data_IF_231391290968
#
_entry.id   IF_231391290968
#
_cell.length_a   1.000
_cell.length_b   1.000
_cell.length_c   1.000
_cell.angle_alpha   90.00
_cell.angle_beta   90.00
_cell.angle_gamma   90.00
#
_symmetry.space_group_name_H-M   'P 1'
#
loop_
_entity.id
_entity.type
_entity.pdbx_description
1 polymer ?
#
# COMPACT_ATOMS: atom_id res chain seq x y z
N UNK A 1 71.21 15.80 -16.36
CA UNK A 1 70.03 15.17 -15.47
C UNK A 1 69.81 15.28 -14.62
N UNK A 2 69.87 16.80 -13.77
CA UNK A 2 69.49 16.89 -12.17
C UNK A 2 67.80 16.48 -11.32
N UNK A 3 68.04 15.51 -10.67
CA UNK A 3 66.93 14.98 -10.21
C UNK A 3 66.52 16.17 -9.22
N UNK A 4 65.83 17.09 -9.13
CA UNK A 4 64.90 18.22 -8.14
C UNK A 4 64.33 17.30 -6.94
N UNK A 5 65.43 17.81 -5.68
CA UNK A 5 64.77 17.28 -4.75
C UNK A 5 63.53 18.05 -4.06
N UNK A 6 62.48 17.30 -3.37
CA UNK A 6 61.74 18.49 -3.25
C UNK A 6 62.02 19.10 -1.69
N UNK A 7 62.01 20.41 -1.86
CA UNK A 7 62.15 21.44 -1.04
C UNK A 7 61.21 21.40 0.39
N UNK A 8 61.55 20.65 1.28
CA UNK A 8 60.40 20.37 2.84
C UNK A 8 59.48 21.01 2.73
N UNK A 9 59.56 22.93 2.27
CA UNK A 9 58.68 23.16 2.67
C UNK A 9 57.58 23.04 1.78
N UNK A 10 57.59 22.09 0.64
CA UNK A 10 56.53 21.76 -0.05
C UNK A 10 55.15 21.13 -0.04
N UNK A 11 56.27 20.28 0.54
CA UNK A 11 55.28 18.56 1.59
C UNK A 11 54.72 19.06 2.49
N UNK A 12 55.16 20.25 3.58
CA UNK A 12 54.30 21.02 4.75
C UNK A 12 52.98 21.37 4.11
N UNK A 13 53.12 22.10 3.02
CA UNK A 13 51.90 22.92 2.52
C UNK A 13 50.71 21.91 1.87
N UNK A 14 50.98 20.84 1.49
CA UNK A 14 50.16 19.55 0.60
C UNK A 14 49.50 18.73 2.16
N UNK A 15 50.00 18.75 3.55
CA UNK A 15 49.40 17.99 4.31
C UNK A 15 48.52 18.39 4.63
N UNK A 16 47.81 20.06 4.75
CA UNK A 16 46.71 19.96 5.68
C UNK A 16 45.34 19.91 4.00
N UNK A 17 46.08 20.31 2.78
CA UNK A 17 45.37 19.65 2.04
C UNK A 17 44.75 18.55 1.94
N UNK A 18 45.67 17.78 2.10
CA UNK A 18 45.62 15.97 2.04
C UNK A 18 44.66 15.36 3.40
N UNK A 19 44.72 16.46 4.12
CA UNK A 19 43.84 16.58 5.52
C UNK A 19 42.43 16.89 5.05
N UNK A 20 42.16 17.63 4.22
CA UNK A 20 40.61 18.36 3.71
C UNK A 20 40.45 17.55 3.19
N UNK A 21 41.13 16.67 2.13
CA UNK A 21 40.93 16.13 1.07
C UNK A 21 40.13 14.81 2.09
N UNK A 22 40.63 14.18 2.43
CA UNK A 22 40.76 12.75 3.53
C UNK A 22 39.24 12.91 4.10
N UNK A 23 38.98 14.41 4.70
CA UNK A 23 38.26 14.82 5.12
C UNK A 23 37.36 14.72 4.92
N UNK A 24 37.10 15.41 3.52
CA UNK A 24 35.93 15.30 2.35
C UNK A 24 35.27 14.39 1.92
N UNK A 25 36.61 12.97 1.60
CA UNK A 25 36.11 11.42 1.24
C UNK A 25 35.59 10.72 2.43
N UNK A 26 35.83 10.84 4.05
CA UNK A 26 35.54 10.36 4.92
C UNK A 26 34.25 10.75 5.10
N UNK A 27 33.89 12.16 5.06
CA UNK A 27 32.60 12.84 5.33
C UNK A 27 31.87 12.38 4.10
N UNK A 28 32.07 12.05 2.88
CA UNK A 28 31.29 12.09 1.54
C UNK A 28 30.83 10.52 1.74
N UNK A 29 31.97 9.40 2.28
CA UNK A 29 31.92 8.05 2.79
C UNK A 29 31.02 7.83 3.60
N UNK A 30 29.90 8.62 4.26
CA UNK A 30 28.80 8.63 5.93
C UNK A 30 28.25 9.11 5.04
N UNK A 31 27.40 9.54 4.23
CA UNK A 31 26.28 9.15 3.93
C UNK A 31 26.21 8.46 2.63
N UNK A 32 25.96 7.10 3.13
CA UNK A 32 25.22 6.07 2.59
C UNK A 32 23.87 5.49 3.18
N UNK A 33 23.02 6.27 2.51
CA UNK A 33 21.88 6.03 2.99
C UNK A 33 21.33 4.41 2.84
N UNK A 34 21.01 4.04 4.42
CA UNK A 34 21.07 2.38 4.24
C UNK A 34 19.57 1.66 3.19
N UNK A 35 20.01 1.10 2.31
CA UNK A 35 19.31 1.09 1.63
C UNK A 35 18.35 0.37 2.14
N UNK A 36 18.49 -0.55 3.68
CA UNK A 36 17.11 -0.90 3.85
C UNK A 36 16.07 -0.11 5.00
N UNK A 37 16.74 1.31 4.67
CA UNK A 37 16.25 2.20 5.47
C UNK A 37 15.18 3.23 4.59
N UNK A 38 16.00 3.33 3.42
CA UNK A 38 15.32 4.13 2.30
C UNK A 38 13.93 2.85 1.48
N UNK A 39 14.22 1.49 1.74
CA UNK A 39 13.24 0.51 1.10
C UNK A 39 12.01 0.55 1.99
N UNK A 40 12.28 0.74 3.55
CA UNK A 40 10.95 1.02 5.11
C UNK A 40 10.66 2.25 4.47
N UNK A 41 11.47 3.44 3.99
CA UNK A 41 10.78 4.52 3.72
C UNK A 41 9.89 4.46 2.53
N UNK A 42 10.25 3.82 1.38
CA UNK A 42 9.64 3.38 0.28
C UNK A 42 7.89 3.01 0.24
N UNK A 43 8.21 1.84 1.42
CA UNK A 43 7.30 0.84 1.95
C UNK A 43 6.36 1.58 2.64
N UNK A 44 6.47 2.44 3.35
CA UNK A 44 6.01 3.43 4.02
C UNK A 44 5.32 4.29 3.05
N UNK A 45 5.47 4.67 2.36
CA UNK A 45 5.43 5.97 1.40
C UNK A 45 4.82 5.65 0.50
N UNK A 46 4.27 4.18 0.04
CA UNK A 46 3.58 3.42 -0.74
C UNK A 46 2.45 3.05 -0.35
N UNK A 47 1.61 3.90 -1.16
CA UNK A 47 -0.04 3.66 -0.72
C UNK A 47 -0.61 2.42 -0.54
N UNK A 48 -1.82 2.04 0.15
CA UNK A 48 -2.36 0.80 0.04
C UNK A 48 -2.21 0.45 -1.73
N UNK A 49 -2.88 -0.87 -2.30
CA UNK A 49 -2.59 -1.69 -3.06
C UNK A 49 -4.00 -2.41 -4.13
N UNK A 50 -4.55 -2.14 -4.83
CA UNK A 50 -5.76 -3.50 -5.23
C UNK A 50 -5.44 -4.14 -5.73
N UNK A 51 -5.85 -5.39 -5.93
CA UNK A 51 -5.36 -6.27 -6.60
C UNK A 51 -5.77 -5.64 -7.78
N UNK A 52 -4.76 -6.56 -8.85
CA UNK A 52 -5.07 -6.24 -10.07
C UNK A 52 -6.11 -7.28 -10.88
N UNK A 53 -7.21 -5.63 -11.39
CA UNK A 53 -8.09 -6.40 -11.95
C UNK A 53 -8.09 -8.04 -12.52
N UNK A 54 -7.63 -8.38 -13.53
CA UNK A 54 -7.33 -9.12 -13.97
C UNK A 54 -7.04 -10.45 -13.94
N UNK A 55 -6.40 -10.55 -12.43
CA UNK A 55 -5.71 -11.50 -11.42
C UNK A 55 -6.76 -12.08 -10.84
N UNK A 56 -7.88 -11.21 -10.50
CA UNK A 56 -9.12 -11.84 -10.69
C UNK A 56 -10.08 -11.90 -11.34
N UNK A 57 -10.04 -11.82 -12.07
CA UNK A 57 -10.76 -12.10 -13.38
C UNK A 57 -11.77 -11.15 -13.55
N UNK A 58 -11.86 -9.90 -13.54
CA UNK A 58 -12.26 -8.49 -13.66
C UNK A 58 -11.42 -7.94 -14.78
N UNK A 59 -12.44 -6.57 -15.36
CA UNK A 59 -12.20 -5.87 -15.35
C UNK A 59 -11.90 -3.79 -14.87
N UNK A 60 -11.36 -3.87 -15.09
CA UNK A 60 -11.76 -2.12 -14.58
C UNK A 60 -12.41 -1.34 -15.35
N UNK A 61 -13.46 -0.71 -14.78
CA UNK A 61 -14.17 0.28 -15.13
C UNK A 61 -13.76 2.02 -15.37
N UNK A 62 -13.04 1.52 -14.73
CA UNK A 62 -12.34 3.71 -14.65
C UNK A 62 -10.62 3.25 -14.12
N UNK A 63 -10.13 4.52 -13.96
CA UNK A 63 -8.87 4.51 -12.97
C UNK A 63 -8.87 4.53 -11.97
N UNK A 64 -8.32 3.62 -10.52
CA UNK A 64 -8.78 3.80 -9.65
C UNK A 64 -8.27 5.39 -8.96
N UNK A 65 -9.53 5.92 -8.23
CA UNK A 65 -9.62 6.88 -7.29
C UNK A 65 -8.86 6.98 -6.23
N UNK A 66 -8.07 7.85 -5.32
CA UNK A 66 -7.26 8.20 -4.21
C UNK A 66 -7.93 9.01 -3.33
N UNK A 67 -7.89 8.40 -2.05
CA UNK A 67 -8.33 9.65 -1.23
C UNK A 67 -7.55 9.80 -0.35
N UNK A 68 -6.98 10.78 0.78
CA UNK A 68 -6.58 10.69 1.87
C UNK A 68 -7.25 11.52 2.85
N UNK A 69 -6.59 12.05 4.35
CA UNK A 69 -7.48 12.68 5.26
C UNK A 69 -7.63 13.99 4.91
N UNK A 70 -7.89 14.48 4.14
CA UNK A 70 -8.07 15.65 3.63
C UNK A 70 -8.85 15.82 2.82
N UNK A 71 -9.64 14.54 1.57
CA UNK A 71 -10.76 14.11 0.69
C UNK A 71 -11.33 13.17 0.82
N UNK A 72 -10.90 11.89 2.01
CA UNK A 72 -11.68 11.16 2.28
C UNK A 72 -13.53 11.65 2.38
N UNK A 73 -13.70 12.64 2.88
CA UNK A 73 -15.45 13.15 3.14
C UNK A 73 -15.69 13.54 2.00
N UNK A 74 -14.96 13.59 0.93
CA UNK A 74 -15.92 13.42 -0.28
C UNK A 74 -16.32 12.24 -1.14
N UNK A 75 -15.69 10.64 -0.74
CA UNK A 75 -16.19 9.82 -0.56
C UNK A 75 -16.95 9.28 0.43
N UNK A 76 -17.05 9.56 1.38
CA UNK A 76 -18.00 8.64 2.30
C UNK A 76 -18.48 10.04 3.55
N UNK A 77 -19.16 10.60 2.87
CA UNK A 77 -19.82 11.57 3.68
C UNK A 77 -20.69 10.83 4.70
N UNK A 78 -20.79 12.07 5.79
CA UNK A 78 -21.03 11.40 7.38
C UNK A 78 -20.47 10.53 8.03
N UNK A 79 -19.32 9.68 7.67
CA UNK A 79 -19.09 8.32 8.09
C UNK A 79 -17.40 8.85 8.12
N UNK A 80 -16.84 9.46 7.14
CA UNK A 80 -14.93 10.12 7.59
C UNK A 80 -14.71 9.93 8.58
N UNK A 81 -15.26 10.57 10.05
CA UNK A 81 -14.62 11.08 10.83
C UNK A 81 -14.18 9.56 12.14
N UNK A 82 -15.18 8.38 11.73
CA UNK A 82 -15.01 7.11 11.76
C UNK A 82 -14.05 6.57 11.86
N UNK A 83 -13.42 7.04 10.30
CA UNK A 83 -12.23 6.23 9.59
C UNK A 83 -10.94 7.06 10.29
N UNK A 84 -11.03 8.35 10.12
CA UNK A 84 -10.26 9.02 10.47
C UNK A 84 -9.70 9.08 12.34
N UNK A 85 -11.00 8.78 13.42
CA UNK A 85 -10.24 8.23 14.53
C UNK A 85 -9.93 7.78 14.49
N UNK A 86 -9.81 6.52 13.88
CA UNK A 86 -8.98 5.19 13.87
C UNK A 86 -7.73 5.45 12.91
N UNK A 87 -7.44 6.70 13.29
CA UNK A 87 -5.97 6.63 12.47
C UNK A 87 -5.61 6.55 10.58
N UNK A 88 -6.74 6.53 9.84
CA UNK A 88 -6.73 7.00 8.48
C UNK A 88 -6.05 7.53 7.70
N UNK A 89 -5.31 7.32 7.27
CA UNK A 89 -4.24 7.63 5.84
C UNK A 89 -4.58 8.26 4.65
N UNK A 90 -4.85 6.95 3.99
CA UNK A 90 -5.20 6.74 2.61
C UNK A 90 -6.19 5.62 2.24
N UNK A 91 -6.50 5.86 1.26
CA UNK A 91 -7.56 5.16 0.32
C UNK A 91 -7.04 5.13 -1.07
N UNK A 92 -7.40 3.76 -1.56
CA UNK A 92 -7.41 3.02 -3.13
C UNK A 92 -8.76 2.86 -3.27
N UNK A 93 -9.54 3.46 -4.26
CA UNK A 93 -10.87 2.55 -4.87
C UNK A 93 -11.10 2.64 -6.79
N UNK A 94 -11.69 1.07 -7.22
CA UNK A 94 -11.67 1.05 -8.05
C UNK A 94 -13.46 0.59 -8.18
N UNK A 95 -14.01 0.74 -9.34
CA UNK A 95 -14.72 -0.36 -9.96
C UNK A 95 -14.41 -1.91 -11.04
N UNK A 96 -15.03 -2.95 -10.59
CA UNK A 96 -14.42 -3.83 -10.90
C UNK A 96 -15.71 -4.55 -11.83
N UNK A 97 -15.98 -5.01 -13.02
CA UNK A 97 -16.66 -5.62 -13.56
C UNK A 97 -16.75 -6.68 -14.63
N UNK A 98 -17.07 -8.38 -13.94
CA UNK A 98 -17.09 -9.86 -14.10
C UNK A 98 -18.01 -9.70 -14.88
N UNK A 99 -17.77 -10.25 -16.14
CA UNK A 99 -18.67 -10.72 -17.50
C UNK A 99 -18.19 -12.51 -17.65
N UNK A 100 -18.01 -13.17 -16.49
CA UNK A 100 -17.23 -14.62 -16.72
C UNK A 100 -19.07 -15.30 -16.68
N UNK A 101 -19.79 -14.92 -16.39
CA UNK A 101 -21.14 -15.71 -16.19
C UNK A 101 -22.62 -15.82 -17.63
N UNK A 102 -23.26 -16.19 -17.77
CA UNK A 102 -23.45 -16.19 -18.73
C UNK A 102 -25.26 -15.37 -18.47
N UNK A 103 -25.00 -14.85 -17.74
CA UNK A 103 -26.03 -13.71 -16.86
C UNK A 103 -25.54 -11.96 -17.34
N UNK A 104 -26.13 -11.14 -16.57
CA UNK A 104 -25.66 -9.46 -16.49
C UNK A 104 -24.47 -9.52 -15.80
N UNK A 105 -23.46 -8.61 -16.20
CA UNK A 105 -22.16 -8.67 -15.43
C UNK A 105 -22.28 -8.05 -14.39
N UNK A 106 -21.52 -8.69 -13.33
CA UNK A 106 -21.75 -8.53 -12.05
C UNK A 106 -20.43 -7.29 -11.91
N UNK A 107 -20.89 -6.14 -10.89
CA UNK A 107 -20.45 -4.97 -10.53
C UNK A 107 -19.97 -5.25 -9.45
N UNK A 108 -18.49 -4.54 -8.59
CA UNK A 108 -18.44 -4.36 -7.32
C UNK A 108 -17.54 -3.52 -7.55
N UNK A 109 -17.87 -2.77 -6.14
CA UNK A 109 -16.68 -1.50 -5.68
C UNK A 109 -15.58 -1.82 -4.95
N UNK A 110 -13.94 -2.23 -4.98
CA UNK A 110 -13.31 -2.03 -4.72
C UNK A 110 -12.34 -1.54 -3.86
N UNK A 111 -12.11 -1.10 -2.36
CA UNK A 111 -11.21 -0.45 -1.45
C UNK A 111 -10.37 -1.14 -0.50
N UNK A 112 -9.10 -0.12 -0.49
CA UNK A 112 -8.18 -1.00 0.17
C UNK A 112 -7.86 0.50 1.26
N UNK A 113 -8.31 0.22 2.39
CA UNK A 113 -8.08 1.67 3.09
C UNK A 113 -6.77 1.53 3.85
N UNK A 114 -6.17 1.98 4.16
CA UNK A 114 -4.41 2.46 4.80
C UNK A 114 -4.66 3.30 6.44
N UNK A 115 -4.51 2.54 7.58
CA UNK A 115 -4.41 2.92 8.60
C UNK A 115 -3.12 3.28 9.48
N UNK A 116 -2.80 4.18 10.40
CA UNK A 116 -1.43 4.24 10.74
C UNK A 116 -1.26 3.10 11.71
N UNK A 117 -2.22 2.43 12.54
CA UNK A 117 -1.64 1.30 12.67
C UNK A 117 -2.73 -0.11 12.31
N UNK A 118 -2.28 -1.24 13.09
CA UNK A 118 -2.74 -2.69 12.58
C UNK A 118 -4.25 -2.05 12.93
N UNK A 119 -3.77 -1.77 14.72
CA UNK A 119 -5.11 -1.60 15.06
C UNK A 119 -6.48 -1.08 14.54
N UNK A 120 -5.94 -0.06 13.69
CA UNK A 120 -7.41 0.71 13.26
C UNK A 120 -8.10 0.35 12.33
N UNK A 121 -7.54 -1.01 11.18
CA UNK A 121 -8.14 -1.50 10.35
C UNK A 121 -9.20 -2.64 11.16
N UNK A 122 -8.20 -3.71 11.97
CA UNK A 122 -8.92 -4.90 12.76
C UNK A 122 -9.90 -3.83 13.33
N UNK A 123 -10.17 -2.84 14.04
CA UNK A 123 -11.18 -2.00 14.72
C UNK A 123 -11.90 -1.51 13.45
N UNK A 124 -12.16 -1.09 12.37
CA UNK A 124 -12.99 -1.41 11.40
C UNK A 124 -13.60 -2.43 10.91
N UNK A 125 -12.85 -3.05 10.74
CA UNK A 125 -13.37 -4.54 10.29
C UNK A 125 -14.17 -5.31 11.01
N UNK A 126 -14.10 -4.81 12.73
CA UNK A 126 -14.89 -5.59 13.81
C UNK A 126 -16.07 -4.96 13.58
N UNK A 127 -16.24 -3.58 13.43
CA UNK A 127 -17.51 -2.73 13.43
C UNK A 127 -18.31 -3.16 12.02
N UNK A 128 -17.39 -3.12 11.22
CA UNK A 128 -18.32 -3.30 9.87
C UNK A 128 -18.77 -4.28 9.28
N UNK A 129 -18.35 -5.53 10.00
CA UNK A 129 -18.89 -6.79 9.51
C UNK A 129 -19.60 -7.18 9.60
N UNK A 130 -20.12 -7.58 8.21
CA UNK A 130 -22.05 -7.99 8.36
C UNK A 130 -22.52 -9.12 8.95
N UNK A 131 -23.68 -8.85 9.80
CA UNK A 131 -24.50 -9.94 10.51
C UNK A 131 -24.40 -11.24 9.61
N UNK A 132 -23.89 -12.55 9.90
CA UNK A 132 -24.16 -13.79 9.14
C UNK A 132 -22.82 -13.76 8.10
N UNK A 133 -21.73 -12.88 8.19
CA UNK A 133 -20.70 -13.06 7.14
C UNK A 133 -20.12 -14.53 7.70
N UNK A 134 -19.73 -15.17 6.67
CA UNK A 134 -18.94 -16.62 6.69
C UNK A 134 -17.23 -16.25 6.67
N UNK A 135 -16.61 -17.07 6.98
CA UNK A 135 -15.18 -16.99 6.69
C UNK A 135 -15.01 -17.45 5.42
N UNK A 136 -13.90 -16.85 4.31
CA UNK A 136 -13.65 -17.00 3.36
C UNK A 136 -12.46 -18.21 3.12
N UNK A 137 -12.45 -18.94 2.09
CA UNK A 137 -11.66 -20.17 2.52
C UNK A 137 -9.95 -19.48 1.77
N UNK A 138 -8.95 -19.39 2.21
CA UNK A 138 -7.84 -19.23 1.48
C UNK A 138 -6.78 -18.31 2.48
N UNK A 139 -5.73 -18.26 1.80
CA UNK A 139 -4.02 -17.39 2.52
C UNK A 139 -5.09 -15.60 2.61
N UNK A 140 -5.80 -15.69 2.13
CA UNK A 140 -6.53 -13.58 1.50
C UNK A 140 -6.91 -13.46 3.60
N UNK A 141 -7.73 -14.86 4.30
CA UNK A 141 -8.70 -14.66 5.23
C UNK A 141 -9.92 -13.63 4.83
N UNK A 142 -10.26 -13.76 5.82
CA UNK A 142 -11.57 -12.17 5.62
C UNK A 142 -12.91 -12.76 5.66
N UNK A 143 -14.01 -12.27 5.60
CA UNK A 143 -15.47 -12.50 5.89
C UNK A 143 -16.57 -11.85 4.82
N UNK A 144 -17.48 -12.56 4.32
CA UNK A 144 -18.30 -12.34 3.64
C UNK A 144 -19.72 -12.43 3.69
N UNK A 145 -21.15 -12.26 3.27
CA UNK A 145 -21.75 -12.65 3.22
C UNK A 145 -22.27 -12.56 1.62
N UNK A 146 -21.49 -12.96 0.38
CA UNK A 146 -21.98 -12.72 -0.91
C UNK A 146 -22.16 -11.36 -1.39
N UNK A 147 -22.50 -10.26 -0.47
CA UNK A 147 -22.28 -8.86 -1.28
C UNK A 147 -21.36 -7.94 -0.45
N UNK A 148 -21.11 -8.40 0.39
CA UNK A 148 -19.78 -7.55 1.35
C UNK A 148 -18.60 -8.59 1.71
N UNK A 149 -17.28 -7.94 1.17
CA UNK A 149 -16.18 -8.94 1.79
C UNK A 149 -15.58 -7.75 2.48
N UNK A 150 -15.14 -7.97 3.90
CA UNK A 150 -14.04 -7.26 4.68
C UNK A 150 -12.60 -8.71 4.49
N UNK A 151 -11.30 -8.10 4.82
CA UNK A 151 -10.50 -9.06 4.97
C UNK A 151 -9.62 -7.43 5.58
N UNK A 152 -8.17 -7.82 6.65
CA UNK A 152 -7.50 -7.17 6.73
C UNK A 152 -6.02 -7.99 6.41
N UNK A 153 -5.04 -7.20 6.51
CA UNK A 153 -3.63 -7.53 6.27
C UNK A 153 -2.90 -6.18 7.01
N UNK A 154 -2.36 -6.39 8.14
CA UNK A 154 -1.17 -5.35 8.77
C UNK A 154 -2.25 -4.00 8.96
N UNK A 155 -1.58 -3.37 8.04
CA UNK A 155 -2.32 -1.66 8.36
C UNK A 155 -3.50 -1.51 7.29
N UNK A 156 -3.64 -2.62 6.14
CA UNK A 156 -4.71 -2.43 5.46
C UNK A 156 -5.77 -2.91 5.67
N UNK A 157 -6.89 -2.36 5.01
CA UNK A 157 -8.43 -3.10 5.25
C UNK A 157 -9.02 -3.32 3.71
N UNK A 158 -9.28 -4.22 2.83
CA UNK A 158 -9.45 -4.56 1.98
C UNK A 158 -11.21 -5.06 2.70
N UNK A 159 -12.14 -3.61 1.80
CA UNK A 159 -13.20 -3.88 1.24
C UNK A 159 -13.85 -4.02 -0.41
N UNK A 160 -14.73 -4.66 -0.47
CA UNK A 160 -15.11 -5.02 -1.49
C UNK A 160 -16.85 -4.78 -1.38
N UNK A 161 -17.49 -4.47 -2.01
CA UNK A 161 -18.95 -4.26 -1.99
C UNK A 161 -20.05 -4.97 -3.49
N UNK A 162 -20.15 -5.76 -3.55
CA UNK A 162 -21.39 -5.91 -4.98
C UNK A 162 -22.36 -5.04 -5.28
N UNK A 163 -21.79 -3.97 -6.43
CA UNK A 163 -23.12 -3.11 -6.99
C UNK A 163 -24.50 -4.07 -7.52
N UNK A 164 -24.25 -4.28 -8.71
CA UNK A 164 -25.09 -5.29 -8.80
C UNK A 164 -24.80 -6.46 -10.05
N UNK A 165 -25.52 -7.69 -10.42
CA UNK A 165 -25.33 -8.83 -10.20
C UNK A 165 -25.75 -9.54 -9.54
N UNK A 166 -26.23 -11.15 -9.73
CA UNK A 166 -26.32 -12.37 -8.82
C UNK A 166 -25.06 -13.32 -8.39
N UNK A 167 -25.23 -13.55 -7.10
CA UNK A 167 -24.14 -14.86 -6.83
C UNK A 167 -22.78 -13.80 -6.48
N UNK A 168 -22.46 -12.85 -6.26
CA UNK A 168 -20.87 -12.19 -5.94
C UNK A 168 -20.21 -12.94 -5.04
N UNK A 169 -20.70 -13.52 -4.12
CA UNK A 169 -19.75 -14.92 -3.20
C UNK A 169 -18.07 -14.68 -4.12
N UNK A 170 -18.31 -15.53 -5.44
CA UNK A 170 -17.71 -16.38 -6.21
C UNK A 170 -16.59 -15.20 -6.84
N UNK A 171 -17.08 -13.61 -6.76
CA UNK A 171 -15.76 -12.66 -7.55
C UNK A 171 -15.07 -12.13 -6.09
N UNK A 172 -15.88 -12.07 -4.93
CA UNK A 172 -15.07 -11.49 -3.81
C UNK A 172 -14.58 -12.51 -3.30
N UNK A 173 -14.51 -13.50 -3.12
CA UNK A 173 -13.33 -14.92 -3.37
C UNK A 173 -11.84 -14.38 -4.12
N UNK A 174 -12.57 -13.98 -5.26
CA UNK A 174 -11.34 -13.86 -6.40
C UNK A 174 -10.58 -12.79 -6.13
N UNK A 175 -11.39 -11.76 -5.62
CA UNK A 175 -10.33 -10.94 -4.93
C UNK A 175 -9.72 -10.25 -3.66
N UNK A 176 -10.60 -11.25 -3.21
CA UNK A 176 -9.74 -11.40 -1.66
C UNK A 176 -8.24 -12.32 -2.02
N UNK A 177 -8.21 -13.45 -3.03
CA UNK A 177 -7.06 -14.18 -3.31
C UNK A 177 -6.16 -13.80 -3.65
N UNK A 178 -7.10 -12.62 -4.95
CA UNK A 178 -5.44 -11.59 -5.46
C UNK A 178 -4.67 -10.64 -4.79
N UNK A 179 -5.85 -10.17 -3.84
CA UNK A 179 -5.22 -8.98 -2.92
C UNK A 179 -4.08 -9.71 -1.79
N UNK A 180 -4.55 -10.88 -0.99
CA UNK A 180 -3.25 -11.62 -0.39
C UNK A 180 -2.27 -12.00 -0.98
N UNK A 181 -1.92 -12.38 -2.51
CA UNK A 181 -1.10 -12.84 -3.27
C UNK A 181 -0.51 -11.53 -3.27
N UNK A 182 -0.66 -10.24 -3.58
CA UNK A 182 -0.41 -8.95 -3.52
C UNK A 182 0.42 -8.46 -2.33
N UNK A 183 0.07 -8.75 -1.24
CA UNK A 183 0.11 -8.14 -0.08
C UNK A 183 1.21 -8.97 0.66
N UNK A 184 1.43 -10.16 0.13
CA UNK A 184 2.58 -11.21 0.79
C UNK A 184 3.93 -10.67 1.09
N UNK A 185 5.01 -10.40 1.53
CA UNK A 185 6.14 -10.06 1.33
C UNK A 185 7.09 -10.59 0.40
#
# INVERSE_FOLDING_TARGET
MVASRPRIGHVLLLLPLAGVVACLVWRAGSVREDPAEVLRALRAAAGPTLPEPSTCGAASRSEPERYDRETLYTFIDGAAEGYLARGFQRCIVASYTFSDSAGPPLEAVVEVYRFAESLGATSLFEEERPKGATPLPGPAGGVTDGTVLLAVAGRDLLKATVVSGADGRAALEKIAAAWAAGVTP
#
